data_IF_018608778494
#
_entry.id   IF_018608778494
#
_cell.length_a   1.000
_cell.length_b   1.000
_cell.length_c   1.000
_cell.angle_alpha   90.00
_cell.angle_beta   90.00
_cell.angle_gamma   90.00
#
_symmetry.space_group_name_H-M   'P 1'
#
loop_
_entity.id
_entity.type
_entity.pdbx_description
1 polymer ?
#
# COMPACT_ATOMS: atom_id res chain seq x y z
N UNK A 1 -11.85 -15.94 7.86
CA UNK A 1 -11.25 -15.02 6.67
C UNK A 1 -11.71 -15.00 5.54
N UNK A 2 -11.68 -13.89 4.81
CA UNK A 2 -13.08 -13.86 3.87
C UNK A 2 -11.98 -13.40 2.37
N UNK A 3 -11.69 -14.91 1.57
CA UNK A 3 -10.70 -15.28 0.64
C UNK A 3 -10.90 -14.35 -0.56
N UNK A 4 -12.17 -13.42 -0.86
CA UNK A 4 -12.49 -12.28 -1.79
C UNK A 4 -11.31 -11.30 -1.70
N UNK A 5 -10.80 -10.85 -0.78
CA UNK A 5 -9.56 -9.87 -0.89
C UNK A 5 -7.91 -10.48 -0.49
N UNK A 6 -7.78 -11.40 -0.06
CA UNK A 6 -6.64 -12.28 -0.12
C UNK A 6 -5.59 -11.73 -1.08
N UNK A 7 -5.64 -11.76 -2.56
CA UNK A 7 -4.89 -11.80 -3.39
C UNK A 7 -4.76 -9.75 -3.88
N UNK A 8 -6.01 -9.86 -3.65
CA UNK A 8 -5.52 -7.96 -3.54
C UNK A 8 -4.82 -6.95 -2.87
N UNK A 9 -5.16 -8.17 -1.20
CA UNK A 9 -4.17 -7.40 -0.35
C UNK A 9 -2.78 -7.97 -0.18
N UNK A 10 -2.93 -9.26 -0.85
CA UNK A 10 -1.26 -9.18 -1.02
C UNK A 10 -0.21 -8.82 -1.89
N UNK A 11 -1.07 -8.23 -3.07
CA UNK A 11 -0.54 -7.65 -4.01
C UNK A 11 -0.21 -6.12 -3.46
N UNK A 12 -1.38 -5.42 -2.85
CA UNK A 12 -0.68 -4.27 -2.65
C UNK A 12 0.14 -3.90 -1.05
N UNK A 13 0.37 -5.10 -0.24
CA UNK A 13 1.29 -4.97 0.17
C UNK A 13 2.47 -5.44 -0.14
N UNK A 14 2.36 -5.88 -1.06
CA UNK A 14 3.86 -6.55 -1.60
C UNK A 14 4.33 -4.99 -2.66
N UNK A 15 3.54 -4.43 -3.54
CA UNK A 15 3.38 -3.20 -4.17
C UNK A 15 3.80 -2.16 -3.40
N UNK A 16 3.45 -1.87 -1.90
CA UNK A 16 4.14 -0.78 -1.02
C UNK A 16 5.24 -0.68 -0.65
N UNK A 17 5.79 -2.42 -0.14
CA UNK A 17 6.98 -2.43 0.36
C UNK A 17 8.02 -2.70 -1.09
N UNK A 18 7.97 -2.32 -2.60
CA UNK A 18 8.89 -2.59 -3.49
C UNK A 18 8.69 -0.77 -3.75
N UNK A 19 8.12 0.16 -3.13
CA UNK A 19 8.21 1.95 -3.48
C UNK A 19 9.48 1.97 -2.98
N UNK A 20 10.59 2.70 -3.84
CA UNK A 20 11.52 2.83 -3.17
C UNK A 20 11.67 4.44 -2.34
N UNK A 21 10.84 5.01 -2.71
CA UNK A 21 10.37 6.36 -1.89
C UNK A 21 9.87 6.69 -0.60
N UNK A 22 9.27 5.62 -0.27
CA UNK A 22 8.44 5.63 0.63
C UNK A 22 9.33 5.44 1.88
N UNK A 23 8.89 6.15 2.74
CA UNK A 23 9.83 5.92 4.63
C UNK A 23 9.13 4.98 4.94
N UNK A 24 9.46 4.18 6.29
CA UNK A 24 9.14 2.90 6.66
C UNK A 24 7.98 3.29 7.23
N UNK A 25 7.61 4.79 8.24
CA UNK A 25 6.94 4.83 8.82
C UNK A 25 5.61 4.70 7.84
N UNK A 26 5.78 5.36 6.41
CA UNK A 26 4.75 5.97 5.32
C UNK A 26 4.33 4.29 4.97
N UNK A 27 5.24 3.15 4.57
CA UNK A 27 4.77 2.08 4.48
C UNK A 27 3.76 1.55 5.79
N UNK A 28 4.04 1.70 6.74
CA UNK A 28 3.69 0.98 7.92
C UNK A 28 2.37 1.65 8.55
N UNK A 29 1.57 2.41 7.39
CA UNK A 29 1.03 3.53 7.87
C UNK A 29 -0.10 3.33 7.02
N UNK A 30 0.38 2.70 5.52
CA UNK A 30 -0.62 2.13 4.23
C UNK A 30 -0.89 0.95 4.53
N UNK A 31 0.07 -0.11 5.30
CA UNK A 31 0.05 -1.26 5.37
C UNK A 31 -0.91 -1.67 6.94
N UNK A 32 -1.06 -0.63 7.83
CA UNK A 32 -1.87 -0.70 8.74
C UNK A 32 -3.24 -0.32 8.21
N UNK A 33 -3.14 0.58 7.24
CA UNK A 33 -4.85 0.66 7.12
C UNK A 33 -5.63 -0.68 6.14
N UNK A 34 -4.47 -1.34 5.23
CA UNK A 34 -4.70 -1.93 4.22
C UNK A 34 -5.15 -3.70 5.36
N UNK A 35 -4.66 -3.51 6.45
CA UNK A 35 -5.17 -4.79 6.89
C UNK A 35 -6.27 -4.49 7.90
N UNK A 36 -6.76 -3.28 8.44
CA UNK A 36 -8.02 -2.64 8.89
C UNK A 36 -9.19 -2.68 7.94
N UNK A 37 -8.58 -2.30 6.45
CA UNK A 37 -10.10 -2.59 5.78
C UNK A 37 -9.46 -2.50 4.52
N UNK A 38 -9.31 -3.92 3.94
CA UNK A 38 -8.72 -4.53 2.80
C UNK A 38 -9.45 -4.58 1.33
N UNK A 39 -11.06 -4.28 1.49
CA UNK A 39 -11.90 -3.77 0.55
C UNK A 39 -10.76 -2.33 -0.10
N UNK A 40 -10.18 -1.34 1.17
CA UNK A 40 -9.81 -0.12 0.48
C UNK A 40 -8.36 -0.29 -0.63
N UNK A 41 -7.74 -1.78 -0.60
CA UNK A 41 -6.28 -2.07 -0.86
C UNK A 41 -6.10 -1.54 -2.32
N UNK A 42 -6.83 -0.93 -3.26
CA UNK A 42 -7.26 -0.31 -4.40
C UNK A 42 -6.82 0.69 -4.34
N UNK A 43 -7.43 1.51 -3.76
CA UNK A 43 -7.32 3.15 -2.98
C UNK A 43 -6.00 3.05 -2.21
N UNK A 44 -5.84 2.56 -1.33
CA UNK A 44 -4.71 2.83 -0.15
C UNK A 44 -3.77 2.55 -1.60
N UNK A 45 -2.89 1.63 -2.27
CA UNK A 45 -2.13 0.79 -3.67
C UNK A 45 -1.51 2.65 -4.31
N UNK A 46 -3.01 2.81 -4.85
CA UNK A 46 -3.14 4.35 -5.47
C UNK A 46 -2.49 5.27 -4.62
N UNK A 47 -2.97 5.75 -3.76
CA UNK A 47 -2.64 6.57 -3.09
C UNK A 47 -0.87 6.29 -2.63
N UNK A 48 -0.61 5.39 -2.11
CA UNK A 48 0.79 5.20 -2.03
C UNK A 48 1.87 5.42 -3.11
N UNK A 49 1.36 5.00 -4.21
CA UNK A 49 2.15 5.55 -5.57
C UNK A 49 2.23 6.73 -5.97
N UNK A 50 0.97 7.44 -5.32
CA UNK A 50 1.25 8.60 -6.12
C UNK A 50 2.15 9.67 -4.77
N UNK A 51 1.87 9.05 -3.03
CA UNK A 51 2.99 9.41 -2.53
C UNK A 51 4.35 9.18 -2.96
N UNK A 52 4.55 7.91 -3.42
CA UNK A 52 5.87 7.81 -3.91
C UNK A 52 6.61 8.36 -5.28
N UNK A 53 5.67 9.21 -5.93
CA UNK A 53 6.00 9.72 -7.18
C UNK A 53 6.27 10.85 -6.71
N UNK A 54 5.84 11.43 -5.94
CA UNK A 54 5.73 12.67 -5.10
C UNK A 54 6.69 13.04 -4.37
N UNK A 55 7.60 11.61 -3.81
CA UNK A 55 8.51 11.86 -2.94
C UNK A 55 9.80 11.38 -3.95
N UNK A 56 9.44 11.02 -5.11
CA UNK A 56 10.35 10.65 -6.11
C UNK A 56 11.76 12.00 -6.18
N UNK A 57 13.50 11.58 -6.37
CA UNK A 57 14.38 12.63 -6.50
C UNK A 57 13.99 13.18 -8.36
N UNK A 58 14.15 14.09 -8.24
CA UNK A 58 14.39 14.87 -9.60
C UNK A 58 15.82 14.67 -10.35
#
# INVERSE_FOLDING_TARGET
>A
VDAKYAKEEQRAWFEIHTLPNLTVNQMAAFISKLFDDPSQSSELLSEAKKLNDSQAPK
#
